data_IF_511679219547
#
_entry.id   IF_511679219547
#
_cell.length_a   1.000
_cell.length_b   1.000
_cell.length_c   1.000
_cell.angle_alpha   90.00
_cell.angle_beta   90.00
_cell.angle_gamma   90.00
#
_symmetry.space_group_name_H-M   'P 1'
#
loop_
_entity.id
_entity.type
_entity.pdbx_description
1 polymer ?
#
# COMPACT_ATOMS: atom_id res chain seq x y z
N UNK A 1 -33.56 -13.10 -0.02
CA UNK A 1 -32.05 -11.89 0.50
C UNK A 1 -31.21 -12.68 0.85
N UNK A 2 -30.12 -13.04 0.26
CA UNK A 2 -28.88 -13.76 0.38
C UNK A 2 -28.09 -12.32 1.16
N UNK A 3 -27.52 -12.38 2.55
CA UNK A 3 -27.05 -11.79 2.97
C UNK A 3 -25.28 -11.03 2.00
N UNK A 4 -25.54 -9.98 1.80
CA UNK A 4 -24.21 -9.51 0.92
C UNK A 4 -22.98 -9.58 2.57
N UNK A 5 -22.32 -11.42 2.18
CA UNK A 5 -20.76 -11.67 2.83
C UNK A 5 -19.98 -10.68 2.42
N UNK A 6 -19.43 -9.76 2.87
CA UNK A 6 -18.35 -9.19 1.87
C UNK A 6 -17.41 -10.40 1.97
N UNK A 7 -16.87 -9.91 0.64
CA UNK A 7 -15.80 -11.27 -0.13
C UNK A 7 -14.92 -11.54 1.28
N UNK A 8 -14.29 -12.38 1.53
CA UNK A 8 -13.15 -12.75 2.80
C UNK A 8 -12.25 -11.90 2.35
N UNK A 9 -11.58 -11.05 3.36
CA UNK A 9 -10.47 -9.92 2.67
C UNK A 9 -8.98 -11.48 2.22
N UNK A 10 -9.20 -11.57 1.13
CA UNK A 10 -7.42 -12.60 0.83
C UNK A 10 -6.21 -11.75 0.47
N UNK A 11 -5.70 -11.03 1.72
CA UNK A 11 -4.64 -10.75 2.00
C UNK A 11 -3.90 -11.92 2.38
N UNK A 12 -2.63 -12.64 1.46
CA UNK A 12 -2.27 -13.54 1.38
C UNK A 12 -0.76 -14.06 0.65
N UNK A 13 0.09 -14.94 0.72
CA UNK A 13 1.27 -15.23 -0.18
C UNK A 13 0.21 -15.53 -1.61
N UNK A 14 1.00 -14.90 -2.50
CA UNK A 14 0.85 -14.83 -4.27
C UNK A 14 2.31 -15.93 -4.45
N UNK A 15 1.76 -16.06 -6.39
CA UNK A 15 3.34 -16.81 -6.25
C UNK A 15 4.10 -15.61 -7.23
N UNK A 16 5.43 -16.07 -7.01
CA UNK A 16 6.46 -14.55 -7.39
C UNK A 16 6.20 -14.30 -9.28
N UNK A 17 5.93 -14.83 -9.55
CA UNK A 17 5.19 -15.13 -11.84
C UNK A 17 4.12 -14.02 -11.14
N UNK A 18 3.13 -13.85 -10.70
CA UNK A 18 2.32 -12.71 -10.46
C UNK A 18 2.58 -11.79 -9.57
N UNK A 19 3.40 -12.15 -8.78
CA UNK A 19 3.91 -10.46 -8.28
C UNK A 19 4.74 -9.90 -9.00
N UNK A 20 5.36 -10.40 -10.11
CA UNK A 20 6.40 -9.65 -10.55
C UNK A 20 5.76 -9.29 -12.03
N UNK A 21 4.34 -9.74 -12.46
CA UNK A 21 3.56 -9.60 -13.54
C UNK A 21 3.30 -7.92 -12.86
N UNK A 22 2.48 -8.51 -11.89
CA UNK A 22 1.91 -7.13 -11.51
C UNK A 22 2.55 -5.65 -10.97
N UNK A 23 3.94 -5.99 -10.78
CA UNK A 23 5.29 -5.08 -10.73
C UNK A 23 5.20 -4.11 -11.76
N UNK A 24 5.54 -5.27 -12.83
CA UNK A 24 5.97 -4.78 -14.22
C UNK A 24 4.70 -4.14 -14.83
N UNK A 25 3.25 -4.12 -14.59
CA UNK A 25 2.23 -3.34 -14.83
C UNK A 25 2.06 -1.95 -14.50
N UNK A 26 2.59 -1.65 -13.21
CA UNK A 26 2.72 -0.93 -12.28
C UNK A 26 3.86 -0.04 -13.50
N UNK A 27 4.98 -0.59 -13.60
CA UNK A 27 6.66 0.23 -14.24
C UNK A 27 6.03 0.57 -15.60
N UNK A 28 5.03 -0.57 -16.46
CA UNK A 28 4.54 -0.13 -17.54
C UNK A 28 3.59 1.24 -17.78
N UNK A 29 2.78 1.44 -16.67
CA UNK A 29 2.33 2.56 -16.55
C UNK A 29 3.05 3.59 -16.08
N UNK A 30 4.03 3.76 -15.02
CA UNK A 30 4.10 4.93 -14.44
C UNK A 30 5.41 5.23 -14.13
N UNK A 31 6.41 4.08 -14.71
CA UNK A 31 7.47 3.64 -14.56
C UNK A 31 8.46 5.22 -14.76
N UNK A 32 7.87 5.89 -15.84
CA UNK A 32 8.96 7.08 -16.23
C UNK A 32 8.07 8.47 -15.52
N UNK A 33 7.61 8.17 -14.54
CA UNK A 33 7.13 9.38 -13.64
C UNK A 33 8.39 9.62 -12.31
N UNK A 34 9.36 10.27 -12.13
CA UNK A 34 10.00 10.44 -10.74
C UNK A 34 9.07 10.88 -9.65
N UNK A 35 7.93 11.28 -9.72
CA UNK A 35 7.17 11.63 -8.41
C UNK A 35 6.74 10.96 -7.92
N UNK A 36 6.76 9.70 -8.33
CA UNK A 36 6.22 8.53 -7.86
C UNK A 36 6.86 7.22 -6.92
N UNK A 37 7.25 7.36 -6.05
CA UNK A 37 8.21 6.43 -5.55
C UNK A 37 7.37 5.06 -5.39
N UNK A 38 8.03 3.78 -6.20
CA UNK A 38 7.74 2.27 -6.39
C UNK A 38 8.09 1.64 -5.78
N UNK A 39 9.18 1.77 -4.89
CA UNK A 39 9.35 1.14 -3.71
C UNK A 39 9.47 1.72 -1.89
N UNK A 40 9.21 1.44 -1.50
CA UNK A 40 8.91 1.90 0.10
C UNK A 40 9.42 0.65 0.81
N UNK A 41 10.13 1.40 2.24
CA UNK A 41 11.01 0.20 2.65
C UNK A 41 10.69 0.46 4.46
N UNK A 42 10.10 -0.22 5.22
CA UNK A 42 9.72 0.08 6.50
C UNK A 42 10.56 -1.45 7.63
N UNK A 43 11.69 -0.58 8.07
CA UNK A 43 12.63 -1.41 8.82
C UNK A 43 11.58 -1.69 10.13
N UNK A 44 12.12 -3.29 10.96
CA UNK A 44 11.40 -3.84 11.84
C UNK A 44 11.17 -2.65 13.31
N UNK A 45 12.60 -1.79 12.84
CA UNK A 45 12.19 -1.19 14.34
C UNK A 45 11.12 -0.24 14.80
N UNK A 46 10.57 0.43 13.33
CA UNK A 46 9.52 0.88 13.78
C UNK A 46 7.96 0.43 13.25
N UNK A 47 7.99 -0.92 13.07
CA UNK A 47 6.90 -1.83 12.90
C UNK A 47 6.87 -2.79 14.31
N UNK A 48 7.92 -2.50 15.26
CA UNK A 48 7.82 -3.86 16.17
C UNK A 48 6.48 -3.55 17.22
N UNK A 49 5.98 -2.20 17.81
CA UNK A 49 5.15 -1.80 18.69
C UNK A 49 3.51 -2.49 17.80
N UNK A 50 3.65 -2.43 16.84
CA UNK A 50 2.50 -2.86 15.54
C UNK A 50 2.58 -4.27 16.02
N UNK A 51 3.86 -5.03 15.85
CA UNK A 51 3.78 -6.79 15.70
C UNK A 51 3.83 -6.86 16.89
N UNK A 52 4.16 -5.99 18.06
CA UNK A 52 4.00 -7.32 19.38
C UNK A 52 2.64 -6.71 19.88
N UNK A 53 2.14 -6.26 19.86
CA UNK A 53 0.47 -5.70 19.86
C UNK A 53 -0.60 -7.00 18.42
N UNK A 54 0.28 -6.99 17.82
CA UNK A 54 -0.40 -7.70 16.75
C UNK A 54 -1.83 -6.89 16.17
N UNK A 55 -1.39 -5.65 15.51
CA UNK A 55 -2.08 -4.73 15.26
C UNK A 55 -1.84 -4.56 13.63
N UNK A 56 -2.96 -3.80 12.66
CA UNK A 56 -2.99 -4.02 11.48
C UNK A 56 -1.59 -2.86 11.33
N UNK A 57 -0.79 -2.97 10.03
CA UNK A 57 -0.39 -1.97 9.09
C UNK A 57 -1.22 -0.97 8.72
N UNK A 58 -1.18 0.09 8.65
CA UNK A 58 -2.71 0.88 7.62
C UNK A 58 -1.36 2.30 7.50
N UNK A 59 -1.61 2.08 6.11
CA UNK A 59 -0.40 3.15 5.22
C UNK A 59 -1.73 3.83 4.13
N UNK A 60 -1.18 5.12 4.08
CA UNK A 60 -1.97 6.48 3.57
C UNK A 60 -1.02 6.98 2.59
N UNK A 61 -1.71 7.40 1.41
CA UNK A 61 -1.31 7.90 0.60
C UNK A 61 -0.77 9.51 0.72
N UNK A 62 0.16 10.08 0.83
CA UNK A 62 0.10 11.39 0.86
C UNK A 62 1.63 12.37 0.02
N UNK A 63 1.38 13.42 -0.21
CA UNK A 63 2.22 14.46 -0.97
C UNK A 63 2.34 15.48 -0.38
N UNK A 64 4.12 15.42 -0.09
CA UNK A 64 5.40 16.35 0.55
C UNK A 64 5.69 16.61 -0.84
N UNK A 65 5.65 18.07 -1.12
CA UNK A 65 6.32 18.80 -2.23
C UNK A 65 5.46 18.13 -3.63
N UNK A 66 6.30 17.52 -4.49
CA UNK A 66 5.87 16.72 -5.47
C UNK A 66 5.97 15.50 -5.00
N UNK A 67 6.41 14.77 -4.52
CA UNK A 67 6.84 13.13 -4.29
C UNK A 67 5.38 12.35 -3.50
N UNK A 68 5.62 11.35 -3.77
CA UNK A 68 4.28 10.46 -3.63
C UNK A 68 5.25 10.32 -2.03
N UNK A 69 4.37 9.95 -0.81
CA UNK A 69 4.75 9.83 0.37
C UNK A 69 3.85 8.69 1.02
N UNK A 70 4.57 8.12 2.23
CA UNK A 70 3.52 7.20 2.68
C UNK A 70 3.53 7.71 4.42
N UNK A 71 2.30 7.69 4.97
CA UNK A 71 1.89 7.98 6.05
C UNK A 71 1.57 6.54 6.95
N UNK A 72 1.76 6.02 8.16
CA UNK A 72 1.32 4.97 8.40
C UNK A 72 0.81 5.74 10.18
N UNK A 73 0.03 4.41 10.65
CA UNK A 73 -0.69 4.65 11.91
C UNK A 73 0.26 3.72 12.49
N UNK A 74 0.94 4.22 14.18
CA UNK A 74 1.56 3.34 14.63
C UNK A 74 0.58 3.08 15.87
N UNK A 75 0.97 1.98 16.95
CA UNK A 75 0.45 1.28 18.08
C UNK A 75 -0.51 2.12 18.46
N UNK A 76 0.18 3.00 19.11
CA UNK A 76 -0.35 3.95 19.58
C UNK A 76 -1.53 5.37 18.86
N UNK A 77 -1.92 4.84 17.65
CA UNK A 77 -2.93 5.66 16.94
C UNK A 77 -2.30 6.95 16.39
N UNK A 78 -0.89 6.93 16.55
CA UNK A 78 -0.24 8.44 15.96
C UNK A 78 -0.31 8.32 14.72
N UNK A 79 -0.28 9.25 13.45
CA UNK A 79 0.39 9.53 12.34
C UNK A 79 1.46 9.36 12.13
N UNK A 80 2.52 8.95 11.71
CA UNK A 80 3.82 9.14 11.29
C UNK A 80 4.54 9.50 9.25
N UNK A 81 5.24 10.44 9.32
CA UNK A 81 5.64 10.35 8.05
C UNK A 81 6.92 9.41 7.82
N UNK A 82 6.53 8.23 6.95
CA UNK A 82 8.00 8.08 6.60
C UNK A 82 8.68 8.70 5.73
N UNK A 83 9.77 8.53 6.13
CA UNK A 83 11.31 9.69 5.77
C UNK A 83 11.87 9.08 4.78
N UNK A 84 12.27 7.90 5.59
CA UNK A 84 13.49 7.05 5.00
C UNK A 84 12.68 5.18 5.99
N UNK A 85 13.92 4.39 5.49
CA UNK A 85 13.29 3.20 5.74
C UNK A 85 13.41 2.68 7.39
N UNK A 86 13.89 3.51 7.58
CA UNK A 86 14.46 3.67 8.93
C UNK A 86 14.19 4.81 10.02
N UNK A 87 13.55 5.80 9.43
CA UNK A 87 13.26 7.35 10.24
C UNK A 87 11.63 7.32 9.84
N UNK A 88 10.91 8.23 11.03
CA UNK A 88 9.41 8.10 10.76
C UNK A 88 9.24 9.38 11.77
N UNK A 89 8.81 10.32 11.00
CA UNK A 89 8.36 11.41 12.09
C UNK A 89 6.97 11.52 12.37
N UNK A 90 6.66 11.89 13.62
CA UNK A 90 4.82 12.56 14.07
C UNK A 90 4.86 13.57 13.24
N UNK A 91 3.42 13.36 12.93
CA UNK A 91 2.91 14.43 12.36
C UNK A 91 1.43 14.81 12.75
N UNK A 92 1.51 15.96 13.06
CA UNK A 92 -0.36 15.95 13.30
C UNK A 92 -1.40 16.23 12.25
N UNK A 93 -2.39 16.51 12.92
CA UNK A 93 -3.73 16.82 12.02
C UNK A 93 -3.91 17.67 10.82
N UNK A 94 -2.82 18.66 11.38
CA UNK A 94 -3.12 20.00 10.29
C UNK A 94 -2.06 19.62 9.50
N UNK A 95 -1.42 19.10 9.68
CA UNK A 95 0.13 18.59 8.24
C UNK A 95 -0.09 17.53 7.87
N UNK A 96 -0.94 16.77 8.49
CA UNK A 96 -1.73 15.56 7.71
C UNK A 96 -2.87 15.78 6.77
N UNK A 97 -3.78 16.69 7.37
CA UNK A 97 -4.56 17.46 6.35
C UNK A 97 -3.94 18.33 4.90
N UNK A 98 -2.93 19.01 5.27
CA UNK A 98 -2.09 19.47 4.31
C UNK A 98 -1.57 19.25 3.08
N UNK A 99 -0.97 17.47 3.20
CA UNK A 99 -0.42 16.79 2.63
C UNK A 99 -1.39 16.07 1.76
N UNK A 100 -3.11 15.25 2.81
CA UNK A 100 -3.68 15.20 1.61
C UNK A 100 -4.11 15.86 0.97
N UNK A 101 -4.47 16.81 1.31
CA UNK A 101 -4.40 17.79 0.15
C UNK A 101 -4.19 18.64 -0.83
N UNK A 102 -2.65 18.25 -1.18
CA UNK A 102 -2.07 18.33 -1.91
C UNK A 102 -2.06 17.12 -2.97
N UNK A 103 -2.21 15.93 -2.00
CA UNK A 103 -2.41 14.60 -3.05
C UNK A 103 -3.40 15.14 -3.55
N UNK A 104 -4.36 15.74 -2.99
CA UNK A 104 -5.98 15.47 -3.98
C UNK A 104 -6.28 16.01 -5.02
N UNK A 105 -4.95 17.60 -4.96
CA UNK A 105 -5.13 18.60 -6.05
C UNK A 105 -5.67 18.20 -7.61
N UNK A 106 -6.73 18.75 -7.69
CA UNK A 106 -7.06 18.30 -8.94
C UNK A 106 -6.23 18.58 -10.05
N UNK A 107 -5.39 19.46 -10.24
CA UNK A 107 -5.04 20.82 -10.84
C UNK A 107 -3.04 20.22 -10.98
N UNK A 108 -2.56 19.53 -9.83
CA UNK A 108 -1.21 18.76 -9.75
C UNK A 108 -1.23 18.05 -8.95
N UNK A 109 -2.22 17.50 -8.03
CA UNK A 109 -1.88 16.65 -7.31
C UNK A 109 -1.98 15.04 -7.81
N UNK A 110 -1.19 14.05 -7.21
CA UNK A 110 -1.17 12.69 -7.42
C UNK A 110 -2.26 11.64 -7.58
N UNK A 111 -3.03 12.35 -7.02
CA UNK A 111 -4.50 11.46 -7.18
C UNK A 111 -5.31 11.59 -8.48
N UNK A 112 -5.92 12.86 -9.02
CA UNK A 112 -6.17 12.85 -10.54
C UNK A 112 -5.25 11.41 -11.49
N UNK A 113 -4.30 11.71 -11.50
CA UNK A 113 -2.84 10.74 -11.78
C UNK A 113 -3.36 9.41 -12.22
N UNK A 114 -3.74 9.01 -10.35
CA UNK A 114 -4.16 7.39 -10.47
C UNK A 114 -5.38 7.23 -10.71
N UNK A 115 -7.00 7.99 -10.91
CA UNK A 115 -7.75 8.21 -10.67
C UNK A 115 -8.48 7.70 -12.29
N UNK A 116 -7.37 8.95 -13.03
CA UNK A 116 -7.60 8.74 -14.46
C UNK A 116 -7.07 7.30 -15.35
N UNK A 117 -5.97 6.86 -14.64
CA UNK A 117 -5.65 5.48 -14.51
C UNK A 117 -6.95 4.36 -14.74
N UNK A 118 -6.82 4.28 -13.94
CA UNK A 118 -8.00 3.30 -13.18
C UNK A 118 -9.08 3.53 -13.90
N UNK A 119 -9.91 4.91 -14.24
CA UNK A 119 -11.16 5.39 -15.42
C UNK A 119 -10.60 4.76 -16.61
N UNK A 120 -9.72 4.53 -17.14
CA UNK A 120 -9.42 4.08 -18.72
C UNK A 120 -8.71 2.74 -18.93
N UNK A 121 -8.36 2.27 -17.37
CA UNK A 121 -8.22 0.80 -17.68
C UNK A 121 -10.16 -0.40 -17.76
N UNK A 122 -11.00 0.45 -17.12
CA UNK A 122 -12.01 -0.18 -16.91
C UNK A 122 -13.08 0.45 -18.67
N UNK A 123 -12.55 1.45 -19.13
CA UNK A 123 -13.20 1.92 -20.38
C UNK A 123 -14.72 1.71 -20.58
N UNK A 124 -15.73 1.89 -19.08
CA UNK A 124 -17.31 1.57 -19.32
C UNK A 124 -17.75 3.44 -19.48
N UNK A 125 -17.13 4.08 -19.32
CA UNK A 125 -17.66 5.39 -19.16
C UNK A 125 -17.95 6.02 -17.76
N UNK A 126 -17.52 5.11 -16.65
CA UNK A 126 -17.76 6.02 -15.83
C UNK A 126 -16.71 5.94 -15.36
N UNK A 127 -16.66 7.25 -14.02
CA UNK A 127 -15.78 7.88 -12.92
C UNK A 127 -14.70 6.77 -12.38
N UNK A 128 -13.76 6.26 -12.15
CA UNK A 128 -13.58 4.99 -10.48
C UNK A 128 -12.35 6.14 -10.20
N UNK A 129 -12.19 5.59 -8.51
CA UNK A 129 -11.24 5.81 -8.11
C UNK A 129 -10.62 4.99 -7.16
N UNK A 130 -9.05 5.51 -7.08
CA UNK A 130 -8.91 4.30 -6.68
C UNK A 130 -8.04 4.53 -4.68
N UNK A 131 -8.51 3.18 -3.95
CA UNK A 131 -8.05 3.55 -2.65
C UNK A 131 -7.29 3.98 -2.01
N UNK A 132 -6.92 5.07 -1.32
CA UNK A 132 -6.10 5.80 -0.60
C UNK A 132 -5.33 5.65 0.81
N UNK A 133 -5.88 4.02 1.12
CA UNK A 133 -5.52 3.44 2.12
C UNK A 133 -5.06 1.95 2.13
N UNK A 134 -3.95 1.71 2.43
CA UNK A 134 -3.50 0.01 2.16
C UNK A 134 -3.82 -0.42 3.81
N UNK A 135 -4.77 -1.35 3.91
CA UNK A 135 -4.45 -2.05 5.70
C UNK A 135 -3.83 -3.08 5.33
N UNK A 136 -2.17 -3.30 5.72
CA UNK A 136 -1.73 -4.90 6.20
C UNK A 136 -2.49 -5.44 7.44
N UNK A 137 -3.08 -6.37 7.19
CA UNK A 137 -3.95 -6.98 8.24
C UNK A 137 -2.77 -7.89 8.93
N UNK A 138 -2.78 -7.96 10.61
CA UNK A 138 -1.76 -8.82 11.16
C UNK A 138 -1.41 -10.19 10.98
N UNK A 139 -2.79 -10.62 11.19
CA UNK A 139 -3.16 -12.17 11.17
C UNK A 139 -2.70 -13.38 9.66
N UNK A 140 -2.88 -12.21 8.92
CA UNK A 140 -2.47 -12.65 7.73
C UNK A 140 -1.11 -12.81 7.03
N UNK A 141 -0.28 -11.51 7.68
CA UNK A 141 0.92 -11.13 6.77
C UNK A 141 1.64 -10.67 7.91
N UNK A 142 1.64 -10.77 9.00
CA UNK A 142 3.07 -10.13 10.38
C UNK A 142 3.09 -11.95 10.92
N UNK A 143 2.08 -12.89 10.87
CA UNK A 143 2.09 -14.41 11.67
C UNK A 143 3.67 -14.54 11.18
N UNK A 144 3.90 -14.73 9.93
CA UNK A 144 5.19 -15.38 9.28
C UNK A 144 6.45 -14.15 10.05
N UNK A 145 6.48 -12.83 9.99
CA UNK A 145 7.18 -12.51 10.14
C UNK A 145 8.52 -12.63 11.55
N UNK A 146 9.76 -12.91 11.35
CA UNK A 146 10.65 -13.80 12.17
C UNK A 146 11.86 -12.41 12.10
N UNK A 147 11.56 -11.50 13.23
CA UNK A 147 12.65 -10.64 13.57
C UNK A 147 13.98 -10.84 13.43
N UNK A 148 14.51 -12.13 13.79
CA UNK A 148 15.56 -12.87 13.43
C UNK A 148 16.37 -13.22 12.05
N UNK A 149 15.22 -13.26 11.57
CA UNK A 149 15.49 -13.75 9.80
C UNK A 149 15.33 -12.19 8.98
N UNK A 150 14.60 -11.43 9.30
CA UNK A 150 14.27 -10.66 8.88
C UNK A 150 14.65 -8.97 9.19
N UNK A 151 14.79 -7.82 8.15
CA UNK A 151 15.11 -6.30 8.68
C UNK A 151 14.10 -5.47 8.92
N UNK A 152 12.73 -6.16 8.22
CA UNK A 152 11.87 -5.70 8.03
C UNK A 152 10.58 -5.94 6.60
N UNK A 153 9.94 -4.68 6.43
CA UNK A 153 9.35 -5.04 5.10
C UNK A 153 9.77 -4.05 3.88
N UNK A 154 9.54 -4.80 2.60
CA UNK A 154 9.54 -3.78 1.27
C UNK A 154 8.23 -3.87 0.38
N UNK A 155 7.45 -2.94 0.23
CA UNK A 155 6.27 -2.59 -0.42
C UNK A 155 6.81 -1.90 -1.91
N UNK A 156 6.33 -2.45 -2.80
CA UNK A 156 6.40 -2.39 -4.04
C UNK A 156 5.28 -2.17 -5.08
N UNK A 157 5.36 -0.42 -5.52
CA UNK A 157 3.69 -0.35 -6.26
C UNK A 157 3.64 -1.72 -7.42
N UNK A 158 2.08 -1.98 -7.76
CA UNK A 158 1.53 -3.12 -8.27
C UNK A 158 0.54 -2.74 -8.62
N UNK A 159 0.27 -3.27 -9.87
CA UNK A 159 -1.35 -3.48 -10.51
C UNK A 159 -2.23 -4.79 -10.95
N UNK A 160 -2.82 -5.09 -10.14
CA UNK A 160 -3.65 -6.02 -10.22
C UNK A 160 -4.48 -6.35 -11.78
N UNK A 161 -3.86 -6.32 -12.88
CA UNK A 161 -4.82 -6.36 -14.16
C UNK A 161 -5.81 -7.33 -14.65
N UNK A 162 -5.53 -8.59 -13.81
CA UNK A 162 -5.79 -10.07 -14.39
C UNK A 162 -7.21 -10.01 -13.38
N UNK A 163 -7.82 -9.37 -12.44
CA UNK A 163 -8.83 -9.59 -11.41
C UNK A 163 -10.02 -9.97 -12.59
N UNK A 164 -11.06 -11.16 -11.87
CA UNK A 164 -12.05 -11.07 -12.11
C UNK A 164 -13.34 -10.34 -11.74
N UNK A 165 -12.74 -10.08 -10.54
CA UNK A 165 -13.90 -9.73 -9.81
C UNK A 165 -13.77 -7.98 -9.97
N UNK A 166 -14.67 -7.37 -10.03
CA UNK A 166 -14.69 -6.07 -10.59
C UNK A 166 -15.08 -5.12 -9.63
N UNK A 167 -14.94 -5.58 -8.41
CA UNK A 167 -15.34 -4.66 -7.26
C UNK A 167 -13.35 -4.88 -6.61
N UNK A 168 -13.19 -5.53 -6.95
CA UNK A 168 -11.17 -5.70 -7.10
C UNK A 168 -10.47 -4.95 -7.98
N UNK A 169 -11.25 -4.60 -8.98
CA UNK A 169 -10.48 -3.98 -10.41
C UNK A 169 -9.69 -2.67 -10.12
N UNK A 170 -9.87 -1.87 -8.48
CA UNK A 170 -9.36 -0.84 -8.81
C UNK A 170 -8.11 -0.42 -8.23
N UNK A 171 -6.72 -1.34 -8.67
CA UNK A 171 -5.82 -1.76 -7.43
C UNK A 171 -4.73 -0.66 -8.16
N UNK A 172 -4.65 0.34 -7.62
CA UNK A 172 -2.66 0.36 -7.54
C UNK A 172 -2.67 0.27 -6.09
N UNK A 173 -1.75 -1.22 -5.98
CA UNK A 173 -1.84 -1.98 -4.83
C UNK A 173 -0.02 -1.88 -4.28
N UNK A 174 0.27 -2.60 -2.80
CA UNK A 174 1.47 -2.71 -3.14
C UNK A 174 1.23 -4.24 -2.96
N UNK A 175 2.51 -5.05 -3.72
CA UNK A 175 3.43 -6.43 -3.41
C UNK A 175 4.28 -6.11 -2.30
N UNK A 176 3.97 -6.81 -1.05
CA UNK A 176 5.38 -6.72 -0.10
C UNK A 176 6.26 -8.19 -0.54
N UNK A 177 6.91 -7.78 0.14
CA UNK A 177 7.59 -9.11 0.52
C UNK A 177 8.60 -8.69 2.57
N UNK A 178 9.21 -9.83 2.85
CA UNK A 178 10.13 -9.41 4.03
C UNK A 178 11.77 -9.09 3.71
N UNK A 179 12.01 -8.33 4.18
CA UNK A 179 13.84 -8.15 3.42
C UNK A 179 14.43 -8.85 4.80
N UNK A 180 15.26 -9.89 3.75
CA UNK A 180 15.70 -10.74 4.46
C UNK A 180 17.09 -10.06 5.15
N UNK A 181 17.62 -10.43 6.70
CA UNK A 181 19.42 -10.19 7.13
C UNK A 181 19.68 -11.01 6.08
N UNK A 182 21.02 -10.53 5.31
CA UNK A 182 21.87 -10.79 4.50
C UNK A 182 22.80 -12.30 4.78
N UNK A 183 22.62 -12.55 5.40
CA UNK A 183 22.65 -14.06 6.11
C UNK A 183 21.72 -15.41 6.18
N UNK A 184 20.58 -15.19 5.34
CA UNK A 184 19.24 -15.88 5.73
C UNK A 184 19.32 -16.18 4.40
N UNK A 185 19.21 -17.64 3.79
CA UNK A 185 18.85 -17.84 2.63
C UNK A 185 17.63 -18.12 2.56
N UNK A 186 16.53 -16.95 2.80
CA UNK A 186 15.11 -17.22 3.15
C UNK A 186 14.35 -17.21 1.66
N UNK A 187 14.20 -17.80 1.05
CA UNK A 187 13.03 -17.53 -0.16
C UNK A 187 11.86 -16.39 0.01
N UNK A 188 11.67 -16.15 -0.86
CA UNK A 188 11.16 -14.78 -0.78
C UNK A 188 9.71 -15.25 -1.17
N UNK A 189 8.79 -14.44 -0.45
CA UNK A 189 7.69 -14.46 -0.22
C UNK A 189 6.90 -13.39 -0.12
N UNK A 190 6.19 -13.54 -1.81
CA UNK A 190 5.77 -12.36 -1.85
C UNK A 190 3.98 -12.32 -1.58
N UNK A 191 3.47 -11.65 -1.01
CA UNK A 191 1.91 -11.27 -0.53
C UNK A 191 1.58 -10.04 -1.62
N UNK A 192 0.11 -10.07 -1.59
CA UNK A 192 -0.51 -9.12 -2.52
C UNK A 192 -1.68 -8.49 -1.01
N UNK A 193 -1.61 -6.83 -1.06
CA UNK A 193 -2.07 -6.26 0.25
C UNK A 193 -3.18 -5.95 -0.36
N UNK A 194 -4.17 -6.47 -0.36
CA UNK A 194 -5.25 -5.87 -0.81
C UNK A 194 -5.91 -4.49 0.29
N UNK A 195 -6.33 -3.46 -0.72
CA UNK A 195 -7.24 -2.15 -0.36
C UNK A 195 -8.42 -3.09 0.22
N UNK A 196 -8.12 -2.74 1.56
CA UNK A 196 -9.19 -2.25 2.71
C UNK A 196 -9.62 -1.02 2.40
N UNK A 197 -10.32 -0.75 1.60
CA UNK A 197 -11.35 0.29 1.71
C UNK A 197 -11.56 0.90 0.40
N UNK A 198 -13.58 0.93 -0.05
CA UNK A 198 -13.51 1.88 -1.41
C UNK A 198 -13.40 3.42 -1.14
N UNK A 199 -13.31 4.59 -1.81
CA UNK A 199 -12.91 5.53 -1.14
C UNK A 199 -14.33 6.03 -1.17
N UNK A 200 -14.48 6.80 0.16
CA UNK A 200 -15.47 7.42 1.12
C UNK A 200 -15.77 6.49 2.36
N UNK A 201 -15.64 5.66 2.82
CA UNK A 201 -16.02 4.61 3.90
C UNK A 201 -15.19 4.33 4.92
N UNK A 202 -14.15 4.94 4.79
CA UNK A 202 -12.86 4.43 5.68
C UNK A 202 -12.54 5.95 6.47
N UNK A 203 -12.65 6.00 7.79
CA UNK A 203 -12.92 6.83 8.43
C UNK A 203 -11.33 6.83 9.32
#
# INVERSE_FOLDING_TARGET
MNQDQEPPNISGPIPQDKAFEMMKNFEDAFGGDILIGKTFKISYTLLQGLISQRKDLVLRFAQVDKELNLLFIDENTKTKLLIDPHVAAEVDSTVTDAMRNNFNDASKGLRPKFDNYITRMFDDGTTHENTRQITITYENNFDAFDPQKYTGIILQMAIDSNTTDRDRLHKLTFVMHFEPKAASPTKVVYYDFMQLCPPGQCF
#
